data_IF_094746267407
#
_entry.id   IF_094746267407
#
_cell.length_a   1.000
_cell.length_b   1.000
_cell.length_c   1.000
_cell.angle_alpha   90.00
_cell.angle_beta   90.00
_cell.angle_gamma   90.00
#
_symmetry.space_group_name_H-M   'P 1'
#
loop_
_entity.id
_entity.type
_entity.pdbx_description
1 polymer ?
#
# COMPACT_ATOMS: atom_id res chain seq x y z
N UNK A 1 -0.36 -46.55 -41.99
CA UNK A 1 -0.20 -45.54 -42.15
C UNK A 1 -0.78 -44.04 -42.10
N UNK A 2 -2.39 -44.10 -41.75
CA UNK A 2 -3.40 -42.82 -41.55
C UNK A 2 -2.76 -42.58 -39.63
N UNK A 3 -2.80 -43.60 -38.73
CA UNK A 3 -3.19 -43.03 -37.19
C UNK A 3 -1.99 -42.12 -36.79
N UNK A 4 0.00 -42.56 -37.56
CA UNK A 4 0.76 -41.64 -37.48
C UNK A 4 0.92 -39.99 -37.89
N UNK A 5 -0.09 -39.85 -39.09
CA UNK A 5 0.23 -38.89 -39.29
C UNK A 5 -1.54 -37.79 -38.47
N UNK A 6 -2.22 -38.61 -37.93
CA UNK A 6 -3.33 -37.79 -37.32
C UNK A 6 -2.81 -37.39 -35.91
N UNK A 7 -1.25 -38.47 -35.37
CA UNK A 7 -1.28 -37.67 -34.05
C UNK A 7 0.15 -36.69 -34.24
N UNK A 8 0.86 -36.79 -35.27
CA UNK A 8 1.55 -35.38 -35.40
C UNK A 8 1.28 -34.26 -36.17
N UNK A 9 -0.25 -34.31 -36.54
CA UNK A 9 -1.03 -33.17 -36.74
C UNK A 9 -1.55 -32.43 -35.61
N UNK A 10 -2.40 -33.60 -34.54
CA UNK A 10 -2.36 -32.63 -33.09
C UNK A 10 -1.40 -32.36 -32.34
N UNK A 11 -0.36 -32.95 -32.42
CA UNK A 11 1.13 -32.59 -31.78
C UNK A 11 1.23 -31.12 -32.53
N UNK A 12 1.00 -30.24 -33.61
CA UNK A 12 1.90 -29.46 -34.14
C UNK A 12 0.70 -28.19 -33.67
N UNK A 13 -0.74 -28.51 -33.66
CA UNK A 13 -1.83 -28.19 -33.43
C UNK A 13 -1.68 -27.68 -31.54
N UNK A 14 -1.25 -28.60 -30.63
CA UNK A 14 -1.12 -28.13 -29.34
C UNK A 14 0.05 -27.81 -28.99
N UNK A 15 1.32 -27.85 -30.24
CA UNK A 15 2.44 -26.59 -29.96
C UNK A 15 2.07 -25.52 -30.30
N UNK A 16 1.68 -25.19 -31.72
CA UNK A 16 0.88 -24.03 -32.10
C UNK A 16 0.15 -23.69 -30.98
N UNK A 17 -0.86 -24.18 -30.13
CA UNK A 17 -1.64 -23.57 -29.34
C UNK A 17 -0.81 -22.93 -27.99
N UNK A 18 0.45 -23.81 -27.44
CA UNK A 18 0.92 -23.51 -26.45
C UNK A 18 1.77 -22.48 -26.84
N UNK A 19 2.70 -22.04 -28.12
CA UNK A 19 3.06 -21.10 -28.08
C UNK A 19 2.19 -19.82 -27.71
N UNK A 20 1.25 -20.26 -28.59
CA UNK A 20 0.04 -18.78 -28.84
C UNK A 20 -0.10 -18.54 -27.15
N UNK A 21 -0.16 -19.23 -26.19
CA UNK A 21 -0.91 -19.21 -25.01
C UNK A 21 0.22 -18.62 -24.15
N UNK A 22 1.91 -18.78 -24.38
CA UNK A 22 2.77 -18.57 -23.79
C UNK A 22 3.19 -17.27 -24.32
N UNK A 23 2.96 -17.39 -25.54
CA UNK A 23 3.35 -15.50 -26.25
C UNK A 23 2.34 -14.57 -25.56
N UNK A 24 0.87 -14.94 -25.57
CA UNK A 24 -0.01 -14.00 -24.96
C UNK A 24 0.58 -14.11 -23.28
N UNK A 25 0.77 -14.63 -22.47
CA UNK A 25 0.91 -14.57 -21.18
C UNK A 25 2.43 -14.15 -20.99
N UNK A 26 2.88 -14.45 -22.02
CA UNK A 26 4.33 -13.44 -21.83
C UNK A 26 4.55 -12.15 -22.53
N UNK A 27 3.81 -12.01 -23.84
CA UNK A 27 3.74 -10.73 -24.15
C UNK A 27 2.86 -9.69 -24.07
N UNK A 28 3.70 -8.77 -23.56
CA UNK A 28 2.89 -7.09 -23.51
C UNK A 28 3.08 -6.12 -24.10
N UNK A 29 2.25 -4.86 -24.61
CA UNK A 29 3.03 -3.71 -25.67
C UNK A 29 2.48 -2.66 -25.05
N UNK A 30 3.33 -1.40 -25.55
CA UNK A 30 4.66 -1.53 -25.55
C UNK A 30 5.43 -2.55 -24.60
N UNK A 31 6.54 -2.82 -25.07
CA UNK A 31 7.47 -3.92 -23.93
C UNK A 31 8.04 -2.97 -22.91
N UNK A 32 8.03 -3.51 -21.77
CA UNK A 32 8.51 -2.90 -20.38
C UNK A 32 9.58 -1.91 -20.10
N UNK A 33 10.73 -1.89 -21.39
CA UNK A 33 11.97 -1.26 -21.85
C UNK A 33 11.56 0.03 -22.13
N UNK A 34 10.67 -0.08 -22.91
CA UNK A 34 9.76 1.82 -23.73
C UNK A 34 9.88 2.77 -22.72
N UNK A 35 9.42 1.96 -21.31
CA UNK A 35 8.94 2.68 -20.37
C UNK A 35 9.84 3.61 -19.55
N UNK A 36 11.31 3.21 -19.86
CA UNK A 36 12.74 3.88 -19.48
C UNK A 36 12.30 5.43 -20.00
N UNK A 37 12.19 5.67 -21.12
CA UNK A 37 12.47 6.74 -21.80
C UNK A 37 11.36 7.62 -21.89
N UNK A 38 10.21 6.63 -22.19
CA UNK A 38 8.78 7.16 -22.64
C UNK A 38 7.47 7.33 -21.47
N UNK A 39 6.89 8.52 -21.63
CA UNK A 39 5.63 8.23 -20.99
C UNK A 39 4.38 8.01 -21.53
N UNK A 40 3.36 6.94 -21.21
CA UNK A 40 2.17 6.40 -21.43
C UNK A 40 1.21 7.42 -21.39
N UNK A 41 0.36 7.71 -22.94
CA UNK A 41 -0.48 8.84 -23.44
C UNK A 41 -1.93 8.34 -22.98
N UNK A 42 -2.31 6.56 -22.31
CA UNK A 42 -3.36 6.28 -22.20
C UNK A 42 -2.55 4.98 -21.74
N UNK A 43 -2.83 4.52 -20.41
CA UNK A 43 -3.12 3.11 -19.75
C UNK A 43 -4.08 2.20 -20.29
N UNK A 44 -3.59 1.22 -19.89
CA UNK A 44 -5.18 0.15 -20.43
C UNK A 44 -6.53 0.25 -19.67
N UNK A 45 -6.00 0.86 -17.78
CA UNK A 45 -7.16 0.89 -17.42
C UNK A 45 -7.48 2.28 -16.88
N UNK A 46 -7.12 3.52 -17.68
CA UNK A 46 -7.69 4.62 -18.09
C UNK A 46 -8.52 4.52 -19.65
N UNK A 47 -8.29 3.56 -20.45
CA UNK A 47 -8.93 3.38 -21.72
C UNK A 47 -10.35 2.74 -21.11
N UNK A 48 -10.20 1.82 -20.32
CA UNK A 48 -11.12 0.90 -19.83
C UNK A 48 -12.25 1.88 -18.91
N UNK A 49 -12.32 3.18 -18.42
CA UNK A 49 -12.65 3.63 -17.36
C UNK A 49 -13.73 4.82 -18.16
N UNK A 50 -13.08 5.09 -19.32
CA UNK A 50 -13.70 6.12 -20.67
C UNK A 50 -13.48 7.16 -20.63
N UNK A 51 -12.89 7.58 -19.16
CA UNK A 51 -13.23 9.04 -19.21
C UNK A 51 -11.99 9.80 -20.10
N UNK A 52 -12.29 11.05 -20.35
CA UNK A 52 -11.26 11.65 -20.73
C UNK A 52 -9.94 12.19 -19.76
N UNK A 53 -8.57 11.67 -20.53
CA UNK A 53 -7.76 11.28 -19.42
C UNK A 53 -6.50 12.72 -19.70
N UNK A 54 -7.06 13.59 -18.81
CA UNK A 54 -5.97 15.11 -18.68
C UNK A 54 -5.21 14.69 -17.47
N UNK A 55 -3.80 14.39 -17.87
CA UNK A 55 -2.81 13.92 -16.80
C UNK A 55 -1.66 14.46 -17.37
N UNK A 56 -0.80 14.83 -16.50
CA UNK A 56 0.17 16.09 -17.05
C UNK A 56 1.56 15.10 -15.84
N UNK A 57 2.64 14.13 -16.87
CA UNK A 57 3.38 13.04 -16.13
C UNK A 57 4.45 14.18 -15.50
N UNK A 58 5.01 14.54 -14.62
CA UNK A 58 5.66 15.37 -13.61
C UNK A 58 7.04 14.07 -13.30
N UNK A 59 8.15 14.35 -13.17
CA UNK A 59 9.65 13.53 -13.01
C UNK A 59 9.42 13.70 -11.31
N UNK A 60 10.05 12.01 -10.89
CA UNK A 60 10.17 11.68 -9.58
C UNK A 60 10.66 13.26 -8.60
N UNK A 61 11.23 13.87 -9.22
CA UNK A 61 12.41 14.65 -8.37
C UNK A 61 10.84 15.80 -8.12
N UNK A 62 9.75 15.77 -8.29
CA UNK A 62 8.81 17.27 -8.21
C UNK A 62 7.82 16.01 -7.59
N UNK A 63 7.79 15.49 -7.01
CA UNK A 63 7.06 14.75 -5.96
C UNK A 63 8.03 14.58 -4.67
N UNK A 64 7.50 15.48 -3.87
CA UNK A 64 7.92 15.42 -2.18
C UNK A 64 8.12 13.81 -1.15
N UNK A 65 9.62 13.70 -1.14
CA UNK A 65 10.33 12.65 -0.49
C UNK A 65 8.96 11.69 0.91
N UNK A 66 8.37 12.68 1.14
CA UNK A 66 7.21 12.21 2.16
C UNK A 66 6.14 11.75 1.57
N UNK A 67 5.42 12.04 0.46
CA UNK A 67 4.57 11.40 -0.20
C UNK A 67 5.14 10.08 -0.63
N UNK A 68 6.23 9.99 -1.63
CA UNK A 68 7.41 8.73 -1.93
C UNK A 68 7.18 7.84 -1.04
N UNK A 69 7.39 8.14 0.26
CA UNK A 69 7.98 7.11 1.91
C UNK A 69 6.45 6.91 1.77
N UNK A 70 5.20 7.57 1.80
CA UNK A 70 3.73 7.17 2.56
C UNK A 70 3.54 6.60 1.85
N UNK A 71 3.66 6.85 0.23
CA UNK A 71 3.06 5.92 -0.61
C UNK A 71 3.44 4.12 -0.55
N UNK A 72 4.82 4.42 -0.45
CA UNK A 72 5.36 2.82 -0.23
C UNK A 72 5.37 1.82 1.92
N UNK A 73 4.89 2.91 2.33
CA UNK A 73 4.66 2.39 3.46
C UNK A 73 3.38 2.11 3.47
N UNK A 74 2.12 2.84 2.46
CA UNK A 74 1.05 2.08 2.58
C UNK A 74 0.34 1.22 2.00
N UNK A 75 1.16 0.77 0.81
CA UNK A 75 1.18 0.37 -0.39
C UNK A 75 2.13 -1.00 -0.16
N UNK A 76 3.51 -0.69 0.12
CA UNK A 76 4.41 -1.61 -0.40
C UNK A 76 5.39 -1.75 0.19
N UNK A 77 5.63 -1.53 1.40
CA UNK A 77 6.82 -1.42 2.74
C UNK A 77 8.14 -2.01 2.14
N UNK A 78 8.15 -2.80 1.44
CA UNK A 78 9.31 -3.35 1.34
C UNK A 78 9.79 -3.14 -0.33
N UNK A 79 9.33 -2.47 -1.29
CA UNK A 79 9.47 -2.06 -2.21
C UNK A 79 10.84 -2.06 -2.66
N UNK A 80 11.59 -1.35 -1.61
CA UNK A 80 12.88 -0.98 -2.55
C UNK A 80 14.22 -2.52 -2.00
N UNK A 81 13.17 -3.49 -1.73
CA UNK A 81 13.71 -4.66 -1.55
C UNK A 81 13.49 -5.79 -2.22
N UNK A 82 12.64 -6.33 -2.46
CA UNK A 82 12.09 -6.86 -3.53
C UNK A 82 12.18 -6.77 -5.23
N UNK A 83 12.04 -7.43 -5.92
CA UNK A 83 12.29 -7.67 -7.32
C UNK A 83 10.42 -8.00 -8.31
N UNK A 84 9.98 -7.03 -7.87
CA UNK A 84 8.50 -7.16 -8.58
C UNK A 84 7.39 -8.20 -7.56
N UNK A 85 8.03 -9.15 -7.15
CA UNK A 85 6.97 -9.97 -5.74
C UNK A 85 7.55 -10.03 -4.79
N UNK A 86 6.73 -9.36 -3.68
CA UNK A 86 6.95 -9.90 -2.38
C UNK A 86 6.55 -10.91 -1.56
N UNK A 87 7.21 -12.46 -1.70
CA UNK A 87 7.08 -13.54 -1.61
C UNK A 87 7.27 -13.56 -0.07
N UNK A 88 7.65 -12.85 0.96
CA UNK A 88 7.49 -12.65 2.21
C UNK A 88 6.73 -12.51 2.76
N UNK A 89 5.68 -11.22 1.78
CA UNK A 89 4.29 -10.76 2.59
C UNK A 89 3.32 -11.73 1.63
N UNK A 90 3.60 -12.19 0.55
CA UNK A 90 2.50 -13.33 -0.28
C UNK A 90 2.77 -14.70 1.06
N UNK A 91 3.87 -15.00 1.56
CA UNK A 91 4.07 -16.49 2.85
C UNK A 91 3.21 -15.59 3.85
N UNK A 92 3.14 -14.69 4.36
CA UNK A 92 2.75 -14.14 5.31
C UNK A 92 1.39 -14.26 5.98
N UNK A 93 0.51 -13.62 4.29
CA UNK A 93 -0.53 -13.38 3.85
C UNK A 93 -1.09 -14.69 3.98
N UNK A 94 -0.03 -16.02 3.33
CA UNK A 94 -0.84 -17.26 3.12
C UNK A 94 -0.81 -17.63 4.27
N UNK A 95 -0.24 -17.75 5.50
CA UNK A 95 0.04 -17.77 6.57
C UNK A 95 1.32 -19.54 6.36
N UNK A 96 2.09 -19.34 5.58
CA UNK A 96 3.09 -21.24 5.58
C UNK A 96 4.41 -20.62 5.89
N UNK A 97 4.93 -21.31 6.88
CA UNK A 97 6.00 -21.79 7.39
C UNK A 97 7.51 -22.24 6.49
N UNK A 98 8.47 -21.63 7.10
CA UNK A 98 9.71 -21.60 6.05
C UNK A 98 9.46 -23.14 5.49
N UNK A 99 9.60 -24.24 5.77
CA UNK A 99 9.63 -25.04 5.32
C UNK A 99 8.53 -25.67 4.12
N UNK A 100 7.44 -25.00 4.31
CA UNK A 100 6.73 -25.29 2.76
C UNK A 100 7.15 -25.90 1.58
N UNK A 101 6.70 -27.13 0.85
CA UNK A 101 7.08 -27.41 0.37
C UNK A 101 6.68 -27.58 -1.32
N UNK A 102 6.97 -27.11 -2.17
CA UNK A 102 6.30 -26.25 -3.55
C UNK A 102 4.86 -26.37 -3.61
N UNK A 103 4.59 -28.15 -3.87
CA UNK A 103 3.11 -28.30 -3.72
C UNK A 103 1.98 -27.95 -2.80
N UNK A 104 2.38 -27.78 -1.67
CA UNK A 104 1.59 -27.47 -0.29
C UNK A 104 1.61 -25.67 -0.41
N UNK A 105 3.13 -25.12 -0.89
CA UNK A 105 2.44 -23.75 -1.61
C UNK A 105 1.04 -23.21 -2.77
N UNK A 106 1.76 -24.18 -3.54
CA UNK A 106 0.39 -23.57 -4.52
C UNK A 106 -0.96 -24.26 -4.52
N UNK A 107 -1.35 -25.39 -3.28
CA UNK A 107 -2.52 -25.64 -2.94
C UNK A 107 -3.09 -24.73 -1.95
N UNK A 108 -2.14 -24.05 -1.69
CA UNK A 108 -2.33 -23.18 -0.46
C UNK A 108 -2.73 -21.85 -0.77
N UNK A 109 -2.18 -21.25 -2.06
CA UNK A 109 -2.51 -19.93 -2.78
C UNK A 109 -4.11 -20.52 -3.49
N UNK A 110 -4.29 -21.74 -3.84
CA UNK A 110 -5.34 -21.85 -4.72
C UNK A 110 -6.63 -21.77 -3.75
N UNK A 111 -6.26 -22.28 -2.34
CA UNK A 111 -7.10 -22.39 -1.46
C UNK A 111 -7.67 -21.27 -0.62
N UNK A 112 -6.49 -20.30 -0.60
CA UNK A 112 -6.68 -18.73 0.26
C UNK A 112 -6.41 -17.49 -0.97
N UNK A 113 -6.77 -18.02 -2.22
CA UNK A 113 -6.43 -16.75 -2.66
C UNK A 113 -7.14 -15.47 -2.26
N UNK A 114 -7.99 -15.29 -1.51
CA UNK A 114 -8.69 -14.40 -1.30
C UNK A 114 -7.73 -13.57 -0.17
N UNK A 115 -7.24 -14.37 0.44
CA UNK A 115 -6.12 -13.60 1.97
C UNK A 115 -4.78 -12.85 0.42
N UNK A 116 -5.09 -13.00 -0.26
CA UNK A 116 -3.97 -12.42 -1.21
C UNK A 116 -4.36 -11.38 -1.81
N UNK A 117 -5.33 -11.18 -1.75
CA UNK A 117 -5.72 -9.42 -1.39
C UNK A 117 -5.11 -8.80 -0.53
N UNK A 118 -4.37 -7.63 -1.37
CA UNK A 118 -3.65 -6.41 -0.42
C UNK A 118 -2.30 -7.21 -0.68
N UNK A 119 -1.44 -8.12 -0.51
CA UNK A 119 -0.68 -8.40 -1.13
C UNK A 119 0.39 -8.22 -2.13
N UNK A 120 -0.40 -6.92 -2.96
CA UNK A 120 0.14 -6.93 -4.36
C UNK A 120 1.14 -5.29 -4.72
N UNK A 121 2.22 -5.50 -4.87
CA UNK A 121 3.29 -4.80 -4.84
C UNK A 121 2.88 -3.29 -5.94
N UNK A 122 3.27 -2.74 -5.19
CA UNK A 122 3.58 -1.25 -6.54
C UNK A 122 3.67 -1.79 -7.88
N UNK A 123 4.96 -2.60 -7.98
CA UNK A 123 5.43 -3.10 -9.49
C UNK A 123 4.24 -3.64 -10.32
N UNK A 124 2.97 -4.88 -9.08
CA UNK A 124 2.02 -5.19 -9.85
C UNK A 124 0.71 -4.36 -10.22
N UNK A 125 1.08 -3.70 -9.58
CA UNK A 125 -0.03 -2.29 -9.39
C UNK A 125 -0.18 -1.61 -10.45
N UNK A 126 1.23 -1.14 -10.90
CA UNK A 126 1.81 -0.54 -12.50
C UNK A 126 1.45 -1.22 -13.62
N UNK A 127 1.84 -2.77 -13.58
CA UNK A 127 1.96 -3.58 -14.50
C UNK A 127 0.60 -3.69 -14.73
N UNK A 128 -0.56 -3.92 -13.99
CA UNK A 128 -1.95 -4.06 -14.10
C UNK A 128 -2.47 -2.68 -14.79
N UNK A 129 -2.37 -1.68 -14.26
CA UNK A 129 -2.70 -0.02 -14.82
C UNK A 129 -2.01 -0.06 -16.28
N UNK A 130 -1.13 -0.29 -16.42
CA UNK A 130 -0.40 0.23 -18.18
C UNK A 130 -0.55 -1.22 -18.58
N UNK A 131 -1.29 -2.30 -18.32
CA UNK A 131 -1.43 -3.13 -19.51
C UNK A 131 -2.90 -4.13 -19.51
N UNK A 132 -3.10 -4.43 -18.39
CA UNK A 132 -4.40 -5.09 -18.04
C UNK A 132 -5.42 -4.50 -18.29
N UNK A 133 -6.50 -5.39 -18.22
CA UNK A 133 -8.09 -4.77 -18.36
C UNK A 133 -8.24 -5.66 -16.62
N UNK A 134 -9.20 -4.94 -15.63
CA UNK A 134 -9.92 -5.55 -14.66
C UNK A 134 -10.85 -6.97 -14.94
N UNK A 135 -10.52 -7.99 -14.59
CA UNK A 135 -10.92 -9.09 -14.79
C UNK A 135 -10.49 -10.39 -13.58
N UNK A 136 -11.23 -10.97 -13.23
CA UNK A 136 -11.27 -12.12 -12.44
C UNK A 136 -10.72 -13.45 -12.42
N UNK A 137 -9.84 -13.29 -13.91
CA UNK A 137 -9.01 -14.68 -14.59
C UNK A 137 -8.06 -14.87 -13.71
N UNK A 138 -7.67 -15.63 -12.97
CA UNK A 138 -6.42 -16.44 -12.11
C UNK A 138 -5.40 -16.32 -13.72
N UNK A 139 -5.43 -16.45 -14.76
CA UNK A 139 -4.35 -16.19 -15.60
C UNK A 139 -3.80 -14.77 -16.24
N UNK A 140 -4.56 -13.85 -15.53
CA UNK A 140 -4.61 -12.54 -15.69
C UNK A 140 -3.43 -12.12 -14.40
N UNK A 141 -3.60 -12.74 -13.16
CA UNK A 141 -2.85 -12.70 -12.20
C UNK A 141 -1.13 -12.86 -12.05
N UNK A 142 -1.30 -14.03 -12.89
CA UNK A 142 -0.14 -14.61 -13.10
C UNK A 142 0.42 -13.84 -14.30
N UNK A 143 -0.21 -13.23 -15.14
CA UNK A 143 0.46 -12.38 -16.33
C UNK A 143 0.96 -11.09 -15.45
N UNK A 144 -0.21 -10.44 -14.70
CA UNK A 144 0.22 -9.49 -13.74
C UNK A 144 1.84 -9.68 -13.28
N UNK A 145 2.13 -10.70 -12.67
CA UNK A 145 3.06 -11.02 -12.02
C UNK A 145 4.49 -11.10 -12.69
N UNK A 146 4.07 -11.56 -13.93
CA UNK A 146 5.11 -12.03 -14.82
C UNK A 146 5.69 -10.75 -15.55
N UNK A 147 4.57 -9.87 -15.50
CA UNK A 147 4.79 -8.39 -16.34
C UNK A 147 5.89 -7.49 -14.99
N UNK A 148 5.30 -7.69 -14.45
CA UNK A 148 6.03 -7.06 -13.02
C UNK A 148 7.57 -7.37 -12.90
N UNK A 149 7.33 -8.58 -12.88
CA UNK A 149 9.31 -9.29 -12.92
C UNK A 149 9.85 -8.60 -14.45
N UNK A 150 9.29 -8.38 -15.36
CA UNK A 150 9.89 -8.03 -16.53
C UNK A 150 9.89 -6.31 -16.70
N UNK A 151 9.00 -5.82 -15.80
CA UNK A 151 9.44 -4.09 -15.38
C UNK A 151 10.39 -4.46 -14.46
N UNK A 152 10.52 -4.66 -13.53
CA UNK A 152 11.61 -5.00 -12.14
C UNK A 152 13.02 -5.06 -12.95
N UNK A 153 13.17 -5.96 -14.02
CA UNK A 153 13.87 -6.01 -14.91
C UNK A 153 14.78 -5.13 -15.93
N UNK A 154 13.73 -4.20 -16.33
CA UNK A 154 14.25 -3.06 -17.58
C UNK A 154 14.10 -1.63 -16.94
N UNK A 155 13.34 -1.76 -15.65
CA UNK A 155 13.58 -0.25 -14.67
C UNK A 155 13.94 -0.01 -13.70
N UNK A 156 14.59 1.08 -13.23
CA UNK A 156 15.08 1.08 -12.12
C UNK A 156 13.33 1.56 -11.19
N UNK A 157 13.90 1.10 -9.64
CA UNK A 157 12.91 1.43 -8.82
C UNK A 157 12.07 3.28 -8.75
N UNK A 158 13.02 3.42 -8.93
CA UNK A 158 12.90 5.28 -9.07
C UNK A 158 12.00 5.57 -10.48
N UNK A 159 12.21 4.83 -11.38
CA UNK A 159 11.48 5.23 -12.51
C UNK A 159 9.72 3.81 -12.62
N UNK A 160 9.71 3.23 -11.84
CA UNK A 160 8.39 2.54 -11.55
C UNK A 160 7.80 3.49 -10.48
N UNK A 161 8.36 3.83 -9.49
CA UNK A 161 7.74 4.25 -8.69
C UNK A 161 7.08 5.82 -9.19
N UNK A 162 7.54 6.57 -10.21
CA UNK A 162 7.73 7.63 -10.96
C UNK A 162 6.17 7.33 -12.02
N UNK A 163 6.50 6.23 -12.58
CA UNK A 163 5.53 6.05 -13.52
C UNK A 163 3.98 5.78 -12.54
N UNK A 164 4.11 4.72 -11.71
CA UNK A 164 3.23 4.93 -10.47
C UNK A 164 2.65 5.74 -9.95
N UNK A 165 3.43 6.94 -9.60
CA UNK A 165 2.84 8.08 -8.62
C UNK A 165 1.93 9.01 -10.14
N UNK A 166 2.30 8.85 -10.97
CA UNK A 166 1.84 9.61 -12.41
C UNK A 166 0.51 8.97 -13.03
N UNK A 167 0.26 7.39 -12.68
CA UNK A 167 -0.79 6.49 -13.54
C UNK A 167 -1.76 6.02 -12.70
N UNK A 168 -1.41 5.88 -11.33
CA UNK A 168 -2.26 5.20 -10.26
C UNK A 168 -3.89 6.47 -10.52
N UNK A 169 -5.04 5.61 -10.33
CA UNK A 169 -6.52 6.04 -10.11
C UNK A 169 -6.57 6.41 -8.25
N UNK A 170 -6.42 7.72 -8.45
CA UNK A 170 -7.12 8.43 -6.98
C UNK A 170 -8.34 8.90 -6.95
N UNK A 171 -9.48 9.23 -8.11
CA UNK A 171 -10.38 9.34 -7.81
C UNK A 171 -11.18 9.02 -9.66
N UNK A 172 -12.58 9.16 -9.25
CA UNK A 172 -12.92 8.93 -10.85
C UNK A 172 -13.01 9.88 -12.04
N UNK A 173 -11.94 8.96 -12.95
CA UNK A 173 -11.48 9.74 -14.04
C UNK A 173 -10.37 10.75 -13.42
N UNK A 174 -9.62 10.87 -12.16
CA UNK A 174 -8.79 11.38 -11.84
C UNK A 174 -7.49 10.22 -11.78
N UNK A 175 -6.19 10.52 -12.23
CA UNK A 175 -4.91 9.95 -12.29
C UNK A 175 -4.05 10.88 -12.11
N UNK A 176 -2.97 9.72 -11.45
CA UNK A 176 -1.56 10.45 -10.54
C UNK A 176 -1.84 11.55 -9.71
N UNK A 177 -0.85 11.49 -8.63
CA UNK A 177 -0.29 12.43 -7.99
C UNK A 177 -0.91 13.75 -8.42
N UNK A 178 0.07 14.34 -9.41
CA UNK A 178 0.05 15.74 -9.66
C UNK A 178 -1.22 16.14 -10.07
N UNK A 179 -2.80 15.55 -10.57
CA UNK A 179 -3.80 15.71 -10.96
C UNK A 179 -4.38 16.10 -9.32
N UNK A 180 -4.34 14.71 -8.56
CA UNK A 180 -5.33 14.98 -7.71
C UNK A 180 -4.92 15.75 -6.42
N UNK A 181 -3.34 16.05 -6.56
CA UNK A 181 -3.30 17.15 -5.45
C UNK A 181 -3.24 18.51 -5.85
N UNK A 182 -3.86 18.58 -7.19
CA UNK A 182 -4.41 20.03 -7.70
C UNK A 182 -6.10 19.89 -7.38
N UNK A 183 -6.92 18.77 -8.11
CA UNK A 183 -7.92 18.52 -7.96
C UNK A 183 -8.72 18.66 -6.14
N UNK A 184 -7.59 18.06 -5.15
CA UNK A 184 -7.89 18.10 -3.88
C UNK A 184 -7.43 19.09 -3.12
N UNK A 185 -6.65 19.64 -2.88
CA UNK A 185 -6.27 20.63 -2.03
C UNK A 185 -5.81 21.95 -2.80
N UNK A 186 -5.47 21.78 -4.35
CA UNK A 186 -5.75 23.27 -5.28
C UNK A 186 -3.91 23.32 -4.78
N UNK A 187 -3.03 22.08 -4.90
CA UNK A 187 -1.96 23.09 -4.61
C UNK A 187 -0.73 21.75 -5.77
N UNK A 188 0.82 22.56 -6.10
CA UNK A 188 1.10 21.81 -6.89
C UNK A 188 1.94 20.32 -6.57
N UNK A 189 1.68 18.88 -6.93
CA UNK A 189 2.80 17.93 -6.09
C UNK A 189 3.80 18.07 -4.66
N UNK A 190 4.90 19.38 -5.26
CA UNK A 190 5.84 19.47 -4.40
C UNK A 190 5.69 20.25 -3.01
N UNK A 191 4.21 21.01 -3.18
CA UNK A 191 3.82 21.55 -1.83
C UNK A 191 3.07 20.86 -1.18
N UNK A 192 2.81 19.79 -1.67
CA UNK A 192 1.65 18.40 -0.44
C UNK A 192 2.46 18.53 0.96
N UNK A 193 1.57 19.06 1.96
CA UNK A 193 1.90 18.99 3.13
C UNK A 193 1.83 17.41 3.78
N UNK A 194 2.36 17.09 4.82
CA UNK A 194 2.16 15.38 5.13
C UNK A 194 0.84 14.92 5.34
N UNK A 195 0.18 15.65 6.24
CA UNK A 195 -1.18 15.63 6.21
C UNK A 195 -2.02 15.31 4.18
N UNK A 196 -1.36 15.43 3.72
CA UNK A 196 -2.02 15.62 1.85
C UNK A 196 -1.14 14.65 1.39
N UNK A 197 -0.04 14.53 1.86
CA UNK A 197 0.39 13.17 0.91
C UNK A 197 0.71 11.90 1.49
N UNK A 198 -0.27 12.18 3.16
CA UNK A 198 -1.01 10.45 3.09
C UNK A 198 -1.91 10.69 2.69
N UNK A 199 -3.03 11.45 3.10
CA UNK A 199 -4.30 11.19 2.72
C UNK A 199 -4.47 10.75 0.56
N UNK A 200 -3.51 11.45 0.23
CA UNK A 200 -3.50 10.53 -0.97
C UNK A 200 -2.56 9.43 -1.37
N UNK A 201 -1.75 8.82 -0.56
CA UNK A 201 -1.79 7.54 -0.10
C UNK A 201 -2.48 6.86 0.39
N UNK A 202 -3.34 7.10 1.18
CA UNK A 202 -4.63 6.61 1.82
C UNK A 202 -5.74 6.62 0.71
N UNK A 203 -5.66 6.94 0.12
CA UNK A 203 -6.90 6.85 -1.29
C UNK A 203 -6.53 5.63 -2.19
N UNK A 204 -5.12 5.27 -2.34
CA UNK A 204 -4.96 4.17 -3.71
C UNK A 204 -5.68 2.99 -3.61
N UNK A 205 -5.91 2.34 -1.87
CA UNK A 205 -6.93 0.85 -2.15
C UNK A 205 -7.94 1.14 -2.84
N UNK A 206 -8.62 2.65 -2.06
CA UNK A 206 -10.39 2.74 -2.45
C UNK A 206 -10.68 3.76 -3.31
N UNK A 207 -9.90 4.13 -4.11
CA UNK A 207 -10.18 5.84 -5.14
C UNK A 207 -11.23 5.89 -5.33
N UNK A 208 -12.21 5.36 -5.60
CA UNK A 208 -14.01 5.51 -6.04
C UNK A 208 -15.04 5.62 -4.95
N UNK A 209 -14.49 4.91 -4.05
CA UNK A 209 -15.20 4.29 -2.81
C UNK A 209 -15.16 5.24 -1.56
N UNK A 210 -13.85 5.65 -1.21
CA UNK A 210 -13.25 6.49 -0.53
C UNK A 210 -12.13 7.13 -0.73
N UNK A 211 -12.02 8.73 -1.08
CA UNK A 211 -11.00 9.86 -1.41
C UNK A 211 -11.63 10.80 -0.62
N UNK A 212 -10.97 11.79 -0.80
CA UNK A 212 -10.80 13.18 -0.23
C UNK A 212 -12.13 14.18 -0.70
N UNK A 213 -13.10 13.87 -1.16
CA UNK A 213 -13.99 14.22 -1.75
C UNK A 213 -15.49 13.10 -1.77
N UNK A 214 -14.66 12.57 -1.29
CA UNK A 214 -16.25 11.30 -1.40
C UNK A 214 -15.75 11.07 -0.01
N UNK A 215 -16.77 10.34 0.98
CA UNK A 215 -17.00 9.35 1.82
C UNK A 215 -15.72 8.94 2.16
N UNK A 216 -14.83 9.96 3.17
CA UNK A 216 -13.83 10.07 3.48
C UNK A 216 -13.22 9.62 4.42
N UNK A 217 -13.99 8.99 5.49
CA UNK A 217 -13.74 8.09 6.88
C UNK A 217 -12.93 6.98 6.35
N UNK A 218 -12.84 6.01 5.52
CA UNK A 218 -11.94 5.08 5.33
C UNK A 218 -10.55 5.78 4.78
N UNK A 219 -10.61 6.74 3.96
CA UNK A 219 -9.54 7.13 3.88
C UNK A 219 -8.39 7.82 4.76
N UNK A 220 -9.21 8.57 5.82
CA UNK A 220 -8.81 9.58 6.81
C UNK A 220 -8.17 8.00 8.10
N UNK A 221 -8.95 7.29 8.28
CA UNK A 221 -8.46 6.48 9.34
C UNK A 221 -7.13 5.35 8.19
N UNK A 222 -6.98 5.22 7.65
CA UNK A 222 -6.02 4.90 6.40
C UNK A 222 -4.53 6.44 7.25
N UNK A 223 -5.21 7.05 6.26
CA UNK A 223 -4.24 8.49 6.83
C UNK A 223 -3.28 8.12 7.62
N UNK A 224 -4.52 8.36 8.64
CA UNK A 224 -3.82 8.37 10.60
C UNK A 224 -2.80 7.25 10.64
N UNK A 225 -3.00 5.99 10.34
CA UNK A 225 -2.33 4.92 10.46
C UNK A 225 -0.93 4.88 9.78
N UNK A 226 -1.11 5.66 8.13
CA UNK A 226 0.19 5.83 7.55
C UNK A 226 0.81 6.95 8.42
N UNK A 227 0.30 7.91 9.06
CA UNK A 227 1.02 8.74 9.35
C UNK A 227 2.00 8.38 10.51
N UNK A 228 1.20 7.58 11.53
CA UNK A 228 1.59 7.37 12.98
C UNK A 228 2.41 6.34 12.43
N UNK A 229 2.88 5.73 11.29
CA UNK A 229 4.20 4.63 10.70
C UNK A 229 4.97 5.09 10.61
N UNK A 230 4.71 6.31 9.36
CA UNK A 230 5.64 7.45 9.17
C UNK A 230 6.61 7.73 10.51
N UNK A 231 6.06 8.15 10.81
CA UNK A 231 6.60 8.90 12.56
C UNK A 231 6.98 7.98 13.46
N UNK A 232 6.90 6.59 13.02
CA UNK A 232 7.78 5.15 13.52
C UNK A 232 7.50 4.98 14.94
N UNK A 233 5.48 4.85 14.62
CA UNK A 233 4.71 3.97 15.41
C UNK A 233 4.53 2.69 15.02
N UNK A 234 4.54 2.31 15.59
CA UNK A 234 4.57 0.42 14.82
C UNK A 234 2.96 0.02 15.47
N UNK A 235 2.28 0.42 14.17
CA UNK A 235 1.21 0.39 13.96
C UNK A 235 0.58 -0.80 12.49
N UNK A 236 0.04 -1.68 12.87
CA UNK A 236 -0.51 -2.37 11.68
C UNK A 236 -1.40 -1.47 10.33
N UNK A 237 -0.54 -1.08 9.66
CA UNK A 237 -1.59 -1.29 8.28
C UNK A 237 -2.20 -2.14 7.52
N UNK A 238 -3.79 -2.41 7.29
CA UNK A 238 -4.65 -3.66 7.16
C UNK A 238 -4.48 -3.12 5.76
N UNK A 239 -4.09 -4.31 4.60
CA UNK A 239 -4.13 -4.45 3.46
C UNK A 239 -5.41 -4.37 3.03
N UNK A 240 -5.91 -3.25 2.25
CA UNK A 240 -7.64 -3.21 1.41
C UNK A 240 -7.43 -2.86 -0.28
N UNK A 241 -8.04 -3.04 -0.86
CA UNK A 241 -8.37 -3.22 -2.22
C UNK A 241 -9.50 -3.00 -2.38
N UNK A 242 -9.81 -1.97 -3.52
CA UNK A 242 -11.74 -1.90 -4.02
C UNK A 242 -11.56 -2.70 -5.20
N UNK A 243 -12.97 -3.30 -5.11
CA UNK A 243 -13.74 -4.12 -6.02
C UNK A 243 -13.46 -3.68 -7.30
N UNK A 244 -13.24 -4.02 -8.54
CA UNK A 244 -12.91 -3.64 -9.94
C UNK A 244 -14.78 -3.13 -10.15
N UNK A 245 -15.45 -4.00 -9.56
CA UNK A 245 -17.16 -3.84 -9.29
C UNK A 245 -17.97 -2.55 -8.70
N UNK A 246 -16.93 -2.08 -7.77
CA UNK A 246 -17.91 -0.51 -7.61
C UNK A 246 -18.35 0.35 -8.71
N UNK A 247 -19.25 0.66 -8.21
CA UNK A 247 -19.93 1.77 -9.58
C UNK A 247 -19.40 2.96 -9.09
N UNK A 248 -18.48 3.16 -10.20
CA UNK A 248 -18.04 5.13 -10.25
C UNK A 248 -18.90 5.63 -9.97
N UNK A 249 -18.67 6.77 -8.83
CA UNK A 249 -19.82 7.50 -8.32
C UNK A 249 -20.05 8.87 -9.23
N UNK A 250 -21.02 9.63 -9.27
CA UNK A 250 -20.54 10.47 -9.85
C UNK A 250 -19.62 11.82 -10.09
N UNK A 251 -19.51 12.28 -10.86
CA UNK A 251 -18.21 13.09 -11.18
C UNK A 251 -18.40 14.64 -10.06
N UNK A 252 -17.23 14.27 -8.90
CA UNK A 252 -17.72 15.70 -7.98
C UNK A 252 -16.78 17.14 -8.28
N UNK A 253 -17.27 18.24 -8.61
CA UNK A 253 -16.90 19.01 -8.77
C UNK A 253 -15.50 19.12 -7.71
N UNK A 254 -14.55 20.52 -7.91
CA UNK A 254 -13.30 20.39 -6.99
C UNK A 254 -13.89 20.71 -6.22
N UNK A 255 -13.52 20.33 -4.67
CA UNK A 255 -13.68 20.24 -3.50
C UNK A 255 -13.31 22.17 -3.35
N UNK A 256 -13.81 22.83 -2.36
CA UNK A 256 -13.22 24.32 -2.35
C UNK A 256 -12.31 24.04 -1.13
N UNK A 257 -10.97 24.69 -1.70
CA UNK A 257 -9.45 23.84 -0.33
C UNK A 257 -9.86 24.49 1.02
N UNK A 258 -10.64 25.52 1.62
CA UNK A 258 -10.91 25.96 2.76
C UNK A 258 -11.42 24.74 3.80
N UNK A 259 -12.38 24.13 3.25
CA UNK A 259 -12.90 23.03 4.30
C UNK A 259 -12.71 21.51 4.50
N UNK A 260 -11.33 21.19 3.71
CA UNK A 260 -10.76 19.80 3.42
C UNK A 260 -9.52 20.20 4.05
N UNK A 261 -8.80 21.21 4.31
CA UNK A 261 -7.96 21.86 5.19
C UNK A 261 -7.88 22.22 6.59
N UNK A 262 -9.28 22.08 7.04
CA UNK A 262 -10.03 22.26 8.41
C UNK A 262 -10.09 21.25 8.62
N UNK A 263 -10.68 20.07 8.21
CA UNK A 263 -10.63 18.35 8.26
C UNK A 263 -9.32 17.59 8.49
N UNK A 264 -8.43 17.77 7.91
CA UNK A 264 -7.01 17.95 7.61
C UNK A 264 -6.18 18.12 9.06
N UNK A 265 -6.50 19.09 9.47
CA UNK A 265 -6.06 20.05 10.62
C UNK A 265 -6.28 19.51 12.17
N UNK A 266 -8.08 19.57 12.00
CA UNK A 266 -8.59 18.77 13.50
C UNK A 266 -8.46 17.59 13.51
N UNK A 267 -8.31 16.89 12.70
CA UNK A 267 -7.83 15.45 12.80
C UNK A 267 -5.81 15.09 13.13
N UNK A 268 -5.70 15.94 13.38
CA UNK A 268 -4.36 16.04 13.84
C UNK A 268 -3.65 16.74 15.47
N UNK A 269 -4.99 17.30 15.93
CA UNK A 269 -4.81 17.39 17.44
C UNK A 269 -5.27 16.39 17.97
N UNK A 270 -4.84 15.61 18.34
CA UNK A 270 -5.19 14.68 19.39
C UNK A 270 -4.84 15.58 20.57
N UNK A 271 -5.92 15.60 21.49
CA UNK A 271 -5.64 16.21 22.39
C UNK A 271 -4.82 15.46 23.73
N UNK A 272 -3.62 15.98 23.77
CA UNK A 272 -2.33 15.41 24.81
C UNK A 272 -3.24 16.03 25.89
N UNK A 273 -3.80 15.21 26.76
CA UNK A 273 -4.46 14.97 27.50
C UNK A 273 -3.14 15.22 28.82
N UNK A 274 -3.01 16.73 28.96
CA UNK A 274 -1.91 16.66 30.23
C UNK A 274 -2.56 16.59 31.10
N UNK A 275 -2.20 15.93 31.74
CA UNK A 275 -2.17 15.52 33.17
C UNK A 275 -1.50 16.46 33.73
N UNK A 276 -2.16 17.82 34.73
CA UNK A 276 -1.73 18.35 35.68
C UNK A 276 -0.16 17.66 36.24
N UNK A 277 0.79 18.55 36.54
CA UNK A 277 1.70 18.24 37.57
C UNK A 277 1.09 17.82 38.28
N UNK A 278 0.63 17.01 39.53
CA UNK A 278 0.82 16.97 41.04
C UNK A 278 1.22 18.31 41.67
N UNK A 279 0.57 18.86 42.04
CA UNK A 279 1.27 20.09 42.87
C UNK A 279 1.86 19.64 44.17
N UNK A 280 2.86 19.15 44.41
CA UNK A 280 3.29 18.75 46.09
C UNK A 280 2.94 19.47 46.90
N UNK A 281 2.41 19.38 47.83
CA UNK A 281 2.11 20.39 48.96
C UNK A 281 2.80 20.48 49.64
N UNK A 282 3.55 21.91 50.32
CA UNK A 282 4.73 21.79 50.90
C UNK A 282 4.24 21.33 52.36
N UNK A 283 5.43 20.30 53.41
CA UNK A 283 5.75 20.20 54.09
C UNK A 283 5.07 20.82 55.35
N UNK A 284 3.67 20.50 56.30
CA UNK A 284 3.59 21.12 57.42
C UNK A 284 4.27 20.70 58.52
N UNK A 285 4.62 22.15 58.83
CA UNK A 285 5.53 22.12 60.17
C UNK A 285 4.93 20.78 61.32
N UNK A 286 6.14 20.38 61.97
CA UNK A 286 6.03 19.69 63.26
C UNK A 286 6.00 20.44 64.22
N UNK A 287 5.08 20.15 65.52
CA UNK A 287 5.65 20.61 66.56
C UNK A 287 6.26 19.51 67.59
N UNK A 288 7.02 20.37 68.67
CA UNK A 288 7.75 19.25 69.44
C UNK A 288 7.41 19.02 70.42
N UNK A 289 8.19 18.11 70.73
CA UNK A 289 8.79 17.91 72.32
C UNK A 289 7.37 16.59 72.90
N UNK A 290 7.90 15.34 73.53
CA UNK A 290 8.56 15.15 75.00
C UNK A 290 8.41 13.46 74.93
N UNK A 291 9.72 13.24 75.20
CA UNK A 291 10.11 11.84 76.36
C UNK A 291 9.53 10.65 76.58
N UNK A 292 10.22 10.22 76.59
CA UNK A 292 10.55 9.13 76.91
C UNK A 292 10.25 7.33 77.48
N UNK A 293 11.53 6.53 77.04
CA UNK A 293 11.47 4.99 77.69
C UNK A 293 12.17 3.70 76.64
N UNK A 294 12.94 3.83 76.38
CA UNK A 294 13.73 2.47 76.49
C UNK A 294 13.00 1.41 77.48
N UNK A 295 12.60 0.32 77.02
CA UNK A 295 13.84 -1.01 77.03
C UNK A 295 13.52 -1.81 76.21
N UNK A 296 14.68 -2.95 76.15
CA UNK A 296 15.64 -3.67 75.43
C UNK A 296 14.93 -4.85 75.22
N UNK A 297 15.21 -5.65 75.03
CA UNK A 297 16.02 -7.40 74.56
C UNK A 297 15.19 -8.13 73.38
N UNK A 298 15.44 -9.25 73.02
CA UNK A 298 16.70 -10.25 72.91
C UNK A 298 16.33 -10.99 71.63
N UNK A 299 17.46 -10.79 71.09
CA UNK A 299 18.29 -12.14 70.46
C UNK A 299 17.44 -13.04 69.85
N UNK A 300 17.73 -13.42 68.81
CA UNK A 300 18.30 -15.27 68.24
C UNK A 300 17.87 -15.42 66.93
N UNK A 301 18.91 -15.15 65.88
CA UNK A 301 19.35 -16.66 65.38
C UNK A 301 18.68 -17.77 64.86
N UNK A 302 18.91 -17.93 64.11
CA UNK A 302 18.63 -19.33 63.54
C UNK A 302 18.54 -19.18 61.75
N UNK A 303 19.26 -19.67 60.69
CA UNK A 303 20.19 -20.64 60.11
C UNK A 303 19.23 -22.00 59.59
N UNK A 304 20.03 -21.84 58.10
CA UNK A 304 19.66 -23.77 57.92
C UNK A 304 18.31 -23.50 56.42
N UNK A 305 18.40 -23.85 55.21
CA UNK A 305 19.39 -24.75 54.59
C UNK A 305 18.16 -25.07 53.94
N UNK A 306 18.20 -25.52 52.08
CA UNK A 306 18.33 -26.86 51.71
C UNK A 306 16.96 -27.73 51.69
N UNK A 307 15.98 -27.20 50.35
CA UNK A 307 17.01 -28.58 49.02
C UNK A 307 15.99 -27.82 47.54
#
# INVERSE_FOLDING_TARGET
>A
MVIGVKRTIVRRIAWGVLVTALGWLVGVWPPPVWWGDHWPVETAMMRRRGAPVSYRPVPLEQFPSVLQRMVIIGEDSRFRTHHGLDFEEIRDALGLDQGAGFGTTVRTIWRRRDRLRGASTITQQLAKNLYLSPSRNPLRKVKEALTALRLELMLSKDRILELYLNLVELGPGLWGAPAASTQYFGVAPAALSEAQAAALAATLPFPLSSNPAYRSGRMLHRRDLILARYHGVDVYIPPEEELDTVPVPPFFPPIVPPVLDTLLRDSLTVPVESTPPDTLAPPDTLPDSTSDSIPQSTRRRGMTSAR
#
